data_IF_117587030113
#
_entry.id   IF_117587030113
#
_cell.length_a   1.000
_cell.length_b   1.000
_cell.length_c   1.000
_cell.angle_alpha   90.00
_cell.angle_beta   90.00
_cell.angle_gamma   90.00
#
_symmetry.space_group_name_H-M   'P 1'
#
loop_
_entity.id
_entity.type
_entity.pdbx_description
1 polymer ?
2 non-polymer ?
3 water ?
#
# COMPACT_ATOMS: atom_id res chain seq x y z
N UNK A 2 -10.22 7.93 8.58
CA UNK A 2 -11.12 6.81 8.14
C UNK A 2 -10.61 5.50 8.75
N UNK A 3 -9.35 5.17 8.56
CA UNK A 3 -8.84 3.85 8.96
C UNK A 3 -8.63 3.84 10.49
N UNK A 4 -9.29 2.91 11.19
CA UNK A 4 -9.29 2.83 12.65
C UNK A 4 -8.36 1.71 13.15
N UNK A 5 -7.47 1.23 12.28
CA UNK A 5 -6.56 0.14 12.60
C UNK A 5 -5.13 0.60 12.28
N UNK A 6 -4.27 0.69 13.28
CA UNK A 6 -2.88 0.98 13.14
C UNK A 6 -2.13 -0.04 13.99
N UNK A 7 -0.94 -0.34 13.52
CA UNK A 7 -0.03 -1.24 14.16
C UNK A 7 0.58 -0.55 15.40
N UNK A 8 0.39 -1.12 16.57
CA UNK A 8 1.12 -0.69 17.77
C UNK A 8 2.54 -1.29 17.78
N UNK A 9 3.50 -0.47 18.15
CA UNK A 9 4.89 -0.92 18.37
C UNK A 9 5.61 -1.11 17.04
N UNK A 10 5.20 -0.39 16.01
CA UNK A 10 5.84 -0.56 14.73
C UNK A 10 7.32 -0.16 14.81
N UNK A 11 8.14 -1.01 14.21
CA UNK A 11 9.58 -0.74 14.07
C UNK A 11 9.85 -0.57 12.58
N UNK A 12 9.95 0.68 12.13
CA UNK A 12 9.97 1.04 10.73
C UNK A 12 11.23 0.44 10.08
N UNK A 13 12.33 0.31 10.81
CA UNK A 13 13.58 -0.22 10.21
C UNK A 13 13.38 -1.65 9.68
N UNK A 14 12.50 -2.40 10.35
CA UNK A 14 12.32 -3.82 10.09
C UNK A 14 11.39 -4.06 8.88
N UNK A 15 10.87 -3.01 8.26
CA UNK A 15 10.06 -3.22 7.03
C UNK A 15 10.96 -3.00 5.81
N UNK A 16 12.25 -2.72 6.02
CA UNK A 16 13.20 -2.60 4.92
C UNK A 16 13.15 -3.84 4.02
N UNK A 17 13.36 -3.62 2.72
CA UNK A 17 13.61 -4.72 1.80
C UNK A 17 12.52 -4.88 0.77
N UNK A 18 12.48 -6.10 0.21
CA UNK A 18 11.66 -6.33 -0.97
C UNK A 18 10.23 -6.68 -0.53
N UNK A 19 9.28 -6.08 -1.24
CA UNK A 19 7.87 -6.42 -1.09
C UNK A 19 7.20 -6.57 -2.45
N UNK A 20 6.08 -7.27 -2.40
CA UNK A 20 5.21 -7.55 -3.53
C UNK A 20 3.79 -7.14 -3.18
N UNK A 21 3.17 -6.39 -4.06
CA UNK A 21 1.77 -6.00 -3.86
C UNK A 21 0.81 -7.11 -4.29
N UNK A 22 0.47 -7.97 -3.34
CA UNK A 22 -0.33 -9.15 -3.68
C UNK A 22 -1.81 -8.78 -3.93
N UNK A 23 -2.43 -7.91 -3.13
CA UNK A 23 -3.81 -7.46 -3.33
C UNK A 23 -3.90 -5.96 -3.07
N UNK A 24 -4.86 -5.31 -3.75
CA UNK A 24 -5.18 -3.90 -3.55
C UNK A 24 -6.69 -3.73 -3.50
N UNK A 25 -7.13 -2.70 -2.80
CA UNK A 25 -8.54 -2.34 -2.71
C UNK A 25 -8.67 -0.81 -2.62
N UNK A 26 -9.77 -0.24 -3.11
CA UNK A 26 -9.98 1.20 -3.06
C UNK A 26 -11.46 1.51 -2.84
N UNK A 27 -11.70 2.75 -2.42
CA UNK A 27 -13.03 3.26 -2.11
C UNK A 27 -13.81 3.54 -3.41
N UNK A 28 -13.10 3.82 -4.49
CA UNK A 28 -13.68 4.21 -5.76
C UNK A 28 -13.02 3.41 -6.88
N UNK A 29 -13.87 2.91 -7.76
CA UNK A 29 -13.45 1.98 -8.79
C UNK A 29 -12.37 2.64 -9.63
N UNK A 30 -12.55 3.94 -9.90
CA UNK A 30 -11.66 4.74 -10.75
C UNK A 30 -10.24 4.84 -10.19
N UNK A 31 -10.03 4.61 -8.91
CA UNK A 31 -8.65 4.66 -8.37
C UNK A 31 -7.79 3.46 -8.81
N UNK A 32 -8.44 2.32 -9.15
CA UNK A 32 -7.69 1.12 -9.49
C UNK A 32 -8.10 0.47 -10.83
N UNK A 33 -9.11 0.94 -11.56
CA UNK A 33 -9.64 0.13 -12.68
C UNK A 33 -8.66 -0.01 -13.88
N UNK A 34 -8.14 1.06 -14.46
CA UNK A 34 -7.19 0.95 -15.59
C UNK A 34 -5.77 0.63 -15.10
N UNK A 35 -4.89 0.15 -16.00
CA UNK A 35 -3.44 0.03 -15.80
C UNK A 35 -2.85 1.33 -15.26
N UNK A 36 -3.36 2.43 -15.80
CA UNK A 36 -2.86 3.77 -15.52
C UNK A 36 -3.69 4.49 -14.45
N UNK A 37 -4.46 3.76 -13.65
CA UNK A 37 -5.31 4.38 -12.68
C UNK A 37 -4.43 5.00 -11.60
N UNK A 38 -4.93 6.06 -10.95
CA UNK A 38 -4.09 6.84 -10.04
C UNK A 38 -3.43 6.09 -8.88
N UNK A 39 -4.06 5.08 -8.29
CA UNK A 39 -3.39 4.45 -7.14
C UNK A 39 -3.04 3.00 -7.45
N UNK A 40 -3.01 2.72 -8.74
CA UNK A 40 -2.53 1.43 -9.20
C UNK A 40 -0.99 1.46 -9.15
N UNK A 41 -0.43 1.19 -7.97
CA UNK A 41 1.02 1.25 -7.80
C UNK A 41 1.48 -0.09 -7.23
N UNK A 42 2.68 -0.47 -7.64
CA UNK A 42 3.25 -1.80 -7.39
C UNK A 42 4.53 -1.57 -6.59
N UNK A 43 4.49 -1.98 -5.32
CA UNK A 43 5.59 -1.75 -4.41
C UNK A 43 6.76 -2.67 -4.81
N UNK A 44 7.97 -2.07 -4.85
CA UNK A 44 9.20 -2.80 -5.15
C UNK A 44 10.01 -2.94 -3.85
N UNK A 45 10.33 -1.81 -3.21
CA UNK A 45 11.05 -1.99 -1.94
C UNK A 45 10.87 -0.76 -1.04
N UNK A 46 11.01 -1.03 0.25
CA UNK A 46 10.97 0.00 1.28
C UNK A 46 12.40 0.25 1.82
N UNK A 47 12.76 1.55 1.97
CA UNK A 47 14.16 1.91 2.35
C UNK A 47 14.21 3.04 3.48
N UNK A 48 13.98 2.54 4.72
CA UNK A 48 13.81 3.46 5.85
C UNK A 48 15.12 4.21 6.08
N UNK A 49 15.05 5.53 6.30
CA UNK A 49 16.23 6.32 6.62
C UNK A 49 16.53 6.20 8.12
N UNK A 50 17.76 6.54 8.54
CA UNK A 50 18.18 6.52 9.96
C UNK A 50 17.43 7.46 10.98
N UNK A 51 16.90 8.58 10.43
CA UNK A 51 15.98 9.52 11.12
C UNK A 51 14.52 9.02 11.10
N UNK A 52 14.26 7.94 10.38
CA UNK A 52 12.99 7.22 10.47
C UNK A 52 11.96 7.67 9.45
N UNK A 53 12.33 8.39 8.38
CA UNK A 53 11.51 8.54 7.15
C UNK A 53 11.48 7.27 6.26
N UNK A 54 10.64 7.23 5.23
CA UNK A 54 10.57 6.02 4.40
C UNK A 54 10.67 6.39 2.92
N UNK A 55 11.75 5.97 2.27
CA UNK A 55 11.90 6.02 0.81
C UNK A 55 11.17 4.78 0.25
N UNK A 56 10.29 4.99 -0.74
CA UNK A 56 9.54 3.89 -1.41
C UNK A 56 9.90 3.84 -2.91
N UNK A 57 10.36 2.67 -3.37
CA UNK A 57 10.50 2.36 -4.78
C UNK A 57 9.24 1.62 -5.26
N UNK A 58 8.68 2.08 -6.36
CA UNK A 58 7.52 1.38 -6.92
C UNK A 58 7.46 1.54 -8.44
N UNK A 59 6.55 0.78 -9.01
CA UNK A 59 6.31 0.89 -10.42
C UNK A 59 4.89 1.42 -10.62
N UNK A 60 4.70 2.20 -11.68
CA UNK A 60 3.41 2.71 -12.07
C UNK A 60 3.39 2.76 -13.60
N UNK A 61 2.26 2.39 -14.19
CA UNK A 61 2.03 2.45 -15.63
C UNK A 61 1.61 3.87 -16.00
N UNK A 62 2.34 4.50 -16.90
CA UNK A 62 1.90 5.79 -17.39
C UNK A 62 2.39 5.97 -18.83
N UNK A 63 1.52 6.58 -19.62
CA UNK A 63 1.79 6.81 -21.03
C UNK A 63 2.38 5.53 -21.66
N UNK A 64 1.64 4.43 -21.52
CA UNK A 64 1.87 3.20 -22.28
C UNK A 64 3.14 2.46 -21.87
N UNK A 65 3.61 2.62 -20.63
CA UNK A 65 4.71 1.78 -20.15
C UNK A 65 4.85 1.85 -18.64
N UNK A 66 5.58 0.87 -18.12
CA UNK A 66 5.81 0.68 -16.72
C UNK A 66 6.99 1.57 -16.29
N UNK A 67 6.73 2.55 -15.44
CA UNK A 67 7.70 3.53 -14.98
C UNK A 67 8.03 3.30 -13.51
N UNK A 68 9.30 3.46 -13.19
CA UNK A 68 9.80 3.34 -11.85
C UNK A 68 9.73 4.72 -11.19
N UNK A 69 9.21 4.75 -9.98
CA UNK A 69 9.03 5.97 -9.24
C UNK A 69 9.71 5.81 -7.87
N UNK A 70 10.15 6.94 -7.34
CA UNK A 70 10.70 7.01 -5.99
C UNK A 70 9.92 8.07 -5.18
N UNK A 71 9.44 7.67 -4.01
CA UNK A 71 8.57 8.47 -3.16
C UNK A 71 9.18 8.54 -1.76
N UNK A 72 9.11 9.72 -1.14
CA UNK A 72 9.48 9.86 0.27
C UNK A 72 8.17 10.02 1.06
N UNK A 73 7.96 9.08 1.98
CA UNK A 73 7.00 9.22 3.03
C UNK A 73 7.71 9.71 4.30
N UNK A 74 7.37 10.91 4.76
CA UNK A 74 7.92 11.44 5.97
C UNK A 74 7.19 10.94 7.23
N UNK A 75 8.00 10.77 8.29
CA UNK A 75 7.47 10.27 9.56
C UNK A 75 6.53 11.32 10.17
N UNK A 76 5.61 10.87 11.03
CA UNK A 76 4.90 11.83 11.93
C UNK A 76 5.20 11.49 13.40
N UNK A 77 4.47 12.12 14.32
CA UNK A 77 4.47 11.77 15.75
C UNK A 77 3.80 10.41 16.02
N UNK A 78 3.14 9.83 15.04
CA UNK A 78 2.58 8.51 15.23
C UNK A 78 3.47 7.54 14.47
N UNK A 79 4.07 6.57 15.16
CA UNK A 79 4.99 5.64 14.49
C UNK A 79 4.41 4.94 13.26
N UNK A 80 3.09 4.74 13.22
CA UNK A 80 2.48 3.97 12.14
C UNK A 80 1.98 4.84 10.97
N UNK A 81 2.20 6.14 10.97
CA UNK A 81 1.53 7.04 10.04
C UNK A 81 2.59 7.95 9.41
N UNK A 82 2.65 7.98 8.09
CA UNK A 82 3.62 8.77 7.30
C UNK A 82 2.85 9.70 6.35
N UNK A 83 3.49 10.77 5.92
CA UNK A 83 2.92 11.76 5.00
C UNK A 83 3.73 11.75 3.70
N UNK A 84 3.06 11.81 2.56
CA UNK A 84 3.66 11.50 1.24
C UNK A 84 4.40 12.74 0.73
N UNK A 85 4.13 13.92 1.25
CA UNK A 85 4.96 15.12 0.92
C UNK A 85 4.55 15.82 -0.40
N UNK A 86 3.71 15.16 -1.19
CA UNK A 86 3.16 15.66 -2.45
C UNK A 86 2.08 16.72 -2.18
N UNK A 87 1.45 17.21 -3.23
CA UNK A 87 0.54 18.37 -3.15
C UNK A 87 -0.68 18.06 -2.28
N UNK A 88 -1.29 16.93 -2.59
CA UNK A 88 -2.38 16.35 -1.83
C UNK A 88 -1.82 15.95 -0.46
N UNK A 89 -2.53 16.26 0.63
CA UNK A 89 -2.12 15.87 1.98
C UNK A 89 -2.28 14.35 2.20
N UNK A 90 -1.44 13.54 1.56
CA UNK A 90 -1.65 12.09 1.47
C UNK A 90 -0.99 11.36 2.65
N UNK A 91 -1.79 10.63 3.41
CA UNK A 91 -1.28 9.92 4.58
C UNK A 91 -1.24 8.41 4.33
N UNK A 92 -0.16 7.81 4.81
CA UNK A 92 0.04 6.38 4.71
C UNK A 92 0.01 5.82 6.13
N UNK A 93 -0.79 4.77 6.35
CA UNK A 93 -0.98 4.14 7.67
C UNK A 93 -0.61 2.66 7.54
N UNK A 94 0.21 2.20 8.47
CA UNK A 94 0.55 0.81 8.56
C UNK A 94 -0.44 0.14 9.53
N UNK A 95 -1.27 -0.78 9.00
CA UNK A 95 -2.34 -1.38 9.78
C UNK A 95 -1.80 -2.51 10.67
N UNK A 96 -0.87 -3.27 10.08
CA UNK A 96 -0.47 -4.56 10.63
C UNK A 96 0.70 -5.09 9.82
N UNK A 97 1.66 -5.67 10.50
CA UNK A 97 2.80 -6.33 9.82
C UNK A 97 3.48 -7.33 10.77
N UNK A 98 4.01 -8.41 10.20
CA UNK A 98 4.83 -9.30 11.00
C UNK A 98 6.29 -9.22 10.57
N UNK A 99 6.64 -8.24 9.73
CA UNK A 99 7.99 -7.94 9.21
C UNK A 99 8.51 -8.99 8.20
N UNK A 100 8.34 -10.27 8.49
CA UNK A 100 9.02 -11.33 7.76
C UNK A 100 8.11 -11.94 6.67
N UNK A 101 6.79 -11.67 6.68
CA UNK A 101 5.81 -12.24 5.72
C UNK A 101 4.91 -11.16 5.09
N UNK A 102 4.14 -10.40 5.88
CA UNK A 102 3.14 -9.52 5.29
C UNK A 102 3.15 -8.15 5.97
N UNK A 103 2.65 -7.18 5.23
CA UNK A 103 2.41 -5.82 5.72
C UNK A 103 1.12 -5.35 5.07
N UNK A 104 0.21 -4.83 5.86
CA UNK A 104 -1.02 -4.23 5.33
C UNK A 104 -0.93 -2.72 5.55
N UNK A 105 -1.17 -1.93 4.50
CA UNK A 105 -1.23 -0.47 4.63
C UNK A 105 -2.37 0.13 3.79
N UNK A 106 -2.81 1.30 4.24
CA UNK A 106 -3.76 2.12 3.52
C UNK A 106 -3.15 3.50 3.29
N UNK A 107 -3.60 4.16 2.25
CA UNK A 107 -3.24 5.52 1.98
C UNK A 107 -4.55 6.29 1.76
N UNK A 108 -4.70 7.42 2.43
CA UNK A 108 -5.90 8.24 2.30
C UNK A 108 -5.53 9.70 2.03
N UNK A 109 -6.48 10.43 1.46
CA UNK A 109 -6.48 11.89 1.30
C UNK A 109 -6.88 12.57 2.61
N UNK A 110 -6.45 13.81 2.82
CA UNK A 110 -6.56 14.48 4.13
C UNK A 110 -8.03 14.82 4.48
N UNK A 111 -8.86 15.20 3.51
CA UNK A 111 -10.30 15.44 3.78
C UNK A 111 -11.03 15.69 2.45
N UNK A 112 -12.31 15.28 2.32
CA UNK A 112 -13.20 15.84 1.26
C UNK A 112 -14.44 15.00 0.90
N UNK A 113 -15.52 14.93 1.69
CA UNK A 113 -15.53 14.62 3.12
C UNK A 113 -15.34 13.09 3.16
N UNK A 114 -16.27 12.36 2.54
CA UNK A 114 -15.96 10.99 2.10
C UNK A 114 -14.92 11.13 0.98
N UNK A 115 -13.83 10.36 1.06
CA UNK A 115 -12.65 10.67 0.24
C UNK A 115 -12.03 9.41 -0.37
N UNK A 116 -10.95 9.58 -1.11
CA UNK A 116 -10.23 8.46 -1.73
C UNK A 116 -9.46 7.71 -0.63
N UNK A 117 -9.44 6.39 -0.75
CA UNK A 117 -8.71 5.50 0.11
C UNK A 117 -8.31 4.28 -0.71
N UNK A 118 -7.04 3.90 -0.59
CA UNK A 118 -6.65 2.59 -1.11
C UNK A 118 -5.75 1.86 -0.10
N UNK A 119 -5.86 0.53 -0.12
CA UNK A 119 -5.14 -0.34 0.79
C UNK A 119 -4.52 -1.48 0.00
N UNK A 120 -3.37 -1.96 0.49
CA UNK A 120 -2.68 -3.10 -0.13
C UNK A 120 -2.28 -4.10 0.97
N UNK A 121 -2.20 -5.32 0.50
CA UNK A 121 -1.62 -6.46 1.20
C UNK A 121 -0.26 -6.70 0.54
N UNK A 122 0.81 -6.34 1.24
CA UNK A 122 2.17 -6.61 0.80
C UNK A 122 2.64 -7.94 1.38
N UNK A 123 3.37 -8.69 0.56
CA UNK A 123 4.07 -9.89 1.03
C UNK A 123 5.55 -9.89 0.60
N UNK A 124 6.35 -10.65 1.32
CA UNK A 124 7.80 -10.69 1.10
C UNK A 124 8.18 -11.55 -0.10
N UNK A 125 7.33 -12.49 -0.53
CA UNK A 125 7.71 -13.43 -1.59
C UNK A 125 6.61 -13.47 -2.67
N UNK A 126 6.94 -13.97 -3.87
CA UNK A 126 5.96 -13.99 -4.99
C UNK A 126 5.02 -15.21 -4.89
N UNK A 127 4.30 -15.28 -3.78
CA UNK A 127 3.45 -16.41 -3.44
C UNK A 127 2.11 -15.88 -2.92
N UNK A 128 1.02 -16.56 -3.21
CA UNK A 128 -0.28 -16.21 -2.67
C UNK A 128 -0.27 -16.63 -1.21
N UNK A 129 -0.32 -15.67 -0.29
CA UNK A 129 -0.37 -15.94 1.16
C UNK A 129 -1.83 -15.81 1.61
N UNK A 130 -2.48 -16.96 1.75
CA UNK A 130 -3.89 -17.01 2.14
C UNK A 130 -4.14 -16.39 3.52
N UNK A 131 -3.26 -16.64 4.48
CA UNK A 131 -3.46 -16.09 5.82
C UNK A 131 -3.34 -14.56 5.75
N UNK A 132 -2.40 -14.02 4.99
CA UNK A 132 -2.23 -12.56 4.90
C UNK A 132 -3.45 -11.94 4.20
N UNK A 133 -3.93 -12.55 3.14
CA UNK A 133 -5.15 -12.13 2.43
C UNK A 133 -6.37 -12.21 3.34
N UNK A 134 -6.37 -13.16 4.25
CA UNK A 134 -7.46 -13.27 5.22
C UNK A 134 -7.38 -12.05 6.16
N UNK A 135 -6.18 -11.64 6.59
CA UNK A 135 -6.07 -10.49 7.48
C UNK A 135 -6.43 -9.20 6.74
N UNK A 136 -5.99 -9.10 5.49
CA UNK A 136 -6.35 -7.99 4.60
C UNK A 136 -7.87 -7.84 4.50
N UNK A 137 -8.58 -8.94 4.20
CA UNK A 137 -10.04 -8.86 4.01
C UNK A 137 -10.73 -8.53 5.32
N UNK A 138 -10.27 -9.07 6.44
CA UNK A 138 -10.88 -8.70 7.71
C UNK A 138 -10.63 -7.22 8.05
N UNK A 139 -9.41 -6.73 7.79
CA UNK A 139 -9.10 -5.33 8.02
C UNK A 139 -10.03 -4.42 7.19
N UNK A 140 -10.41 -4.84 5.98
CA UNK A 140 -11.17 -3.98 5.07
C UNK A 140 -12.70 -4.15 5.25
N UNK A 141 -13.23 -5.14 5.96
CA UNK A 141 -14.68 -5.39 5.92
C UNK A 141 -15.45 -4.23 6.57
N UNK A 142 -14.77 -3.38 7.33
CA UNK A 142 -15.30 -2.08 7.74
C UNK A 142 -15.35 -1.09 6.59
N UNK A 143 -14.22 -0.92 5.92
CA UNK A 143 -13.91 0.22 5.07
C UNK A 143 -14.79 0.22 3.82
N UNK A 144 -15.06 1.39 3.22
CA UNK A 144 -16.09 1.42 2.15
C UNK A 144 -15.42 1.20 0.78
N UNK A 145 -14.92 -0.01 0.57
CA UNK A 145 -14.19 -0.37 -0.63
C UNK A 145 -15.16 -0.81 -1.74
N UNK A 146 -14.86 -0.52 -3.02
CA UNK A 146 -15.74 -0.85 -4.15
C UNK A 146 -14.96 -1.52 -5.29
N UNK A 147 -13.64 -1.63 -5.15
CA UNK A 147 -12.81 -2.37 -6.09
C UNK A 147 -11.75 -3.11 -5.27
N UNK A 148 -11.49 -4.35 -5.67
CA UNK A 148 -10.46 -5.20 -5.09
C UNK A 148 -9.83 -6.01 -6.22
N UNK A 149 -8.48 -6.05 -6.19
CA UNK A 149 -7.67 -6.73 -7.19
C UNK A 149 -6.70 -7.65 -6.45
N UNK A 150 -6.40 -8.78 -7.07
CA UNK A 150 -5.24 -9.57 -6.58
C UNK A 150 -4.55 -10.24 -7.76
N UNK A 151 -3.33 -10.64 -7.45
CA UNK A 151 -2.34 -11.04 -8.48
C UNK A 151 -1.77 -12.42 -8.15
N UNK A 152 -1.48 -13.12 -9.21
CA UNK A 152 -0.96 -14.45 -9.18
C UNK A 152 0.56 -14.38 -9.25
N UNK A 153 1.24 -15.50 -8.93
CA UNK A 153 2.69 -15.45 -8.77
C UNK A 153 3.40 -15.06 -10.08
N UNK A 154 2.82 -15.45 -11.23
CA UNK A 154 3.46 -15.09 -12.50
C UNK A 154 3.50 -13.56 -12.63
N UNK A 155 2.36 -12.94 -12.36
CA UNK A 155 2.18 -11.48 -12.49
C UNK A 155 3.10 -10.75 -11.50
N UNK A 156 3.24 -11.27 -10.28
CA UNK A 156 4.06 -10.69 -9.22
C UNK A 156 5.55 -10.64 -9.61
N UNK A 157 6.00 -11.52 -10.50
CA UNK A 157 7.38 -11.49 -10.98
C UNK A 157 7.52 -10.62 -12.24
N UNK A 158 6.47 -9.95 -12.74
CA UNK A 158 6.55 -9.14 -13.93
C UNK A 158 6.44 -7.67 -13.54
N UNK A 159 7.06 -6.80 -14.33
CA UNK A 159 6.95 -5.37 -14.14
C UNK A 159 5.49 -4.97 -14.38
N UNK A 160 4.94 -4.24 -13.42
CA UNK A 160 3.57 -3.70 -13.46
C UNK A 160 2.54 -4.84 -13.53
N UNK A 161 2.98 -6.03 -13.09
CA UNK A 161 2.13 -7.17 -12.85
C UNK A 161 1.39 -7.57 -14.14
N UNK A 162 2.01 -7.40 -15.28
CA UNK A 162 1.44 -7.70 -16.59
C UNK A 162 1.28 -9.20 -16.76
X LIG B 1 3.67 11.45 -8.08
X LIG B 1 3.12 10.43 -8.57
X LIG B 1 2.28 10.51 -9.49
X LIG B 1 3.52 9.09 -7.99
X LIG B 1 2.49 8.00 -8.24
X LIG B 1 1.36 8.01 -7.22
X LIG B 1 1.81 7.42 -5.89
X LIG B 1 0.62 7.14 -4.98
X LIG B 1 1.06 7.00 -3.54
X LIG B 1 2.06 5.87 -3.39
X LIG B 1 2.25 5.51 -1.93
X LIG B 1 2.81 3.74 -0.29
X LIG B 1 3.62 2.51 0.04
X LIG B 1 3.50 2.32 1.52
X LIG B 1 4.42 1.21 1.99
X LIG B 1 4.01 0.75 3.37
X LIG B 1 4.99 1.04 4.50
X LIG B 1 4.73 2.37 5.18
X LIG B 1 2.80 4.10 -1.75
#
# INVERSE_FOLDING_TARGET
LIVTQTMKGLDIQKVAGTWYSLAMAASDISLLDAQSAPLRVYVEELKPTPEGDLEILLQKWENGECAQKKIIAEKTKIPAVFKIDALNENKVLVLDTDYKKYLLFCMENSAEPEQSLACQCLVRTPEVDDEALEKFDKALKALPMHIRLSFNPTQLEEQCHI
X90 O19 C21 O21 C22 C23 C24 C25 C26 C27 C28 C29 C30 C31 C32 C33 C34 C35 C36 C39
#
